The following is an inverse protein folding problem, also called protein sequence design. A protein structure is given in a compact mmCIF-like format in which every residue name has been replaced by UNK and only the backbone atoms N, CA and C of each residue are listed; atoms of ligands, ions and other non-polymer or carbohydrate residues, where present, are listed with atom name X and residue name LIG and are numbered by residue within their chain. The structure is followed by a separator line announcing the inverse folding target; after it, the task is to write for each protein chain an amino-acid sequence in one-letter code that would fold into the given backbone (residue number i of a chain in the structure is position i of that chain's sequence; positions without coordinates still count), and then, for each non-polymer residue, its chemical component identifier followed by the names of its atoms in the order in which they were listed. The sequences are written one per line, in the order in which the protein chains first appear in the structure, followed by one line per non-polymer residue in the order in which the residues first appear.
data_IF_199894459653
#
_entry.id   IF_199894459653
#
_cell.length_a   1.000
_cell.length_b   1.000
_cell.length_c   1.000
_cell.angle_alpha   90.00
_cell.angle_beta   90.00
_cell.angle_gamma   90.00
#
_symmetry.space_group_name_H-M   'P 1'
#
loop_
_entity.id
_entity.type
_entity.pdbx_description
1 polymer ?
#
# COMPACT_ATOMS: atom_id res chain seq x y z
N UNK A 1 -8.76 20.61 -26.76
CA UNK A 1 -8.71 19.99 -25.32
C UNK A 1 -7.57 20.31 -23.85
N UNK A 2 -8.68 20.94 -22.90
CA UNK A 2 -7.51 21.37 -21.66
C UNK A 2 -6.96 20.16 -21.45
N UNK A 3 -5.38 20.33 -21.23
CA UNK A 3 -4.75 18.85 -20.70
C UNK A 3 -4.39 19.70 -19.31
N UNK A 4 -4.95 18.69 -18.18
CA UNK A 4 -4.11 18.92 -16.42
C UNK A 4 -3.17 18.37 -16.32
N UNK A 5 -2.39 19.14 -15.72
CA UNK A 5 -0.61 18.78 -15.56
C UNK A 5 -1.20 18.15 -14.33
N UNK A 6 -0.65 16.95 -13.92
CA UNK A 6 -0.76 16.94 -11.99
C UNK A 6 1.06 16.66 -11.73
N UNK A 7 1.40 16.66 -10.29
CA UNK A 7 2.78 16.00 -10.50
C UNK A 7 2.86 15.52 -9.26
N UNK A 8 2.86 14.06 -9.19
CA UNK A 8 3.54 13.36 -7.77
C UNK A 8 4.82 13.74 -7.09
N UNK A 9 5.24 14.40 -6.08
CA UNK A 9 6.48 14.35 -5.23
C UNK A 9 6.29 13.24 -3.93
N UNK A 10 7.11 12.64 -4.05
CA UNK A 10 7.25 11.09 -2.93
C UNK A 10 9.04 10.88 -2.73
N UNK A 11 9.63 10.81 -1.74
CA UNK A 11 10.84 9.83 -1.15
C UNK A 11 10.71 8.57 -1.29
N UNK A 12 9.09 8.26 -0.79
CA UNK A 12 8.93 6.77 -0.46
C UNK A 12 9.19 5.79 -1.99
N UNK A 13 10.49 5.69 -2.76
CA UNK A 13 10.29 5.33 -3.66
C UNK A 13 11.83 4.65 -3.65
N UNK A 14 12.00 3.59 -3.54
CA UNK A 14 13.26 2.62 -3.44
C UNK A 14 12.86 0.95 -3.96
N UNK A 15 14.09 0.53 -4.64
CA UNK A 15 14.40 -0.83 -5.52
C UNK A 15 13.46 -1.73 -4.98
N UNK A 16 13.34 -1.59 -3.05
CA UNK A 16 12.73 -2.85 -2.25
C UNK A 16 11.76 -2.37 -1.49
N UNK A 17 11.04 -1.02 -1.99
CA UNK A 17 10.02 -0.45 -1.83
C UNK A 17 8.74 -1.28 -1.88
N UNK A 18 7.71 -1.69 -1.10
CA UNK A 18 6.91 -2.55 -1.32
C UNK A 18 5.66 -1.84 -2.05
N UNK A 19 4.20 -1.50 -1.54
CA UNK A 19 3.49 -1.24 -1.65
C UNK A 19 2.87 0.25 -2.41
N UNK A 20 3.85 1.16 -1.62
CA UNK A 20 3.87 2.80 -2.03
C UNK A 20 4.46 2.36 -3.58
N UNK A 21 5.39 1.99 -3.82
CA UNK A 21 5.94 1.96 -5.03
C UNK A 21 4.97 1.37 -6.20
N UNK A 22 4.73 0.17 -5.82
CA UNK A 22 3.95 -0.33 -6.83
C UNK A 22 2.44 0.26 -6.94
N UNK A 23 2.07 1.12 -6.11
CA UNK A 23 0.76 2.18 -6.13
C UNK A 23 1.53 3.47 -7.39
N UNK A 24 2.31 3.87 -6.95
CA UNK A 24 2.53 4.96 -7.53
C UNK A 24 3.34 4.88 -9.16
N UNK A 25 3.77 3.50 -9.35
CA UNK A 25 4.15 2.89 -10.93
C UNK A 25 2.55 2.53 -11.46
N UNK A 26 1.72 2.12 -10.73
CA UNK A 26 0.47 1.42 -11.11
C UNK A 26 -0.16 3.09 -11.51
N UNK A 27 -0.16 3.88 -10.60
CA UNK A 27 -0.78 5.36 -11.08
C UNK A 27 -0.32 5.71 -12.37
N UNK A 28 1.05 5.89 -12.00
CA UNK A 28 1.65 6.93 -12.97
C UNK A 28 1.44 6.28 -14.45
N UNK A 29 1.23 4.96 -14.77
CA UNK A 29 0.99 4.60 -16.11
C UNK A 29 -0.29 4.68 -16.39
N UNK A 30 -1.18 4.62 -15.40
CA UNK A 30 -2.95 4.38 -15.55
C UNK A 30 -3.52 6.27 -16.03
N UNK A 31 -3.30 6.78 -15.33
CA UNK A 31 -2.94 8.97 -15.18
C UNK A 31 -2.56 9.12 -16.62
N UNK A 32 -1.51 8.75 -16.94
CA UNK A 32 -0.71 8.97 -18.22
C UNK A 32 -1.53 8.50 -19.35
N UNK A 33 -2.31 7.11 -19.37
CA UNK A 33 -2.97 7.42 -20.32
C UNK A 33 -4.89 7.48 -20.12
N UNK A 34 -4.77 8.67 -19.47
CA UNK A 34 -6.54 9.26 -19.27
C UNK A 34 -6.15 10.37 -19.92
N UNK A 35 -7.24 10.82 -21.25
CA UNK A 35 -7.57 11.73 -22.00
C UNK A 35 -7.32 13.34 -21.36
N UNK A 36 -6.90 14.21 -21.36
CA UNK A 36 -6.34 15.74 -21.07
C UNK A 36 -5.41 15.09 -19.66
N UNK A 37 -5.16 14.41 -19.42
CA UNK A 37 -4.01 14.04 -18.62
C UNK A 37 -2.81 14.11 -18.54
N UNK A 38 -1.76 15.10 -18.08
CA UNK A 38 -0.30 14.72 -18.11
C UNK A 38 0.03 14.32 -16.31
N UNK A 39 1.05 13.21 -16.53
CA UNK A 39 1.24 13.28 -15.29
C UNK A 39 2.61 12.98 -14.95
N UNK A 40 3.44 13.41 -13.93
CA UNK A 40 5.13 13.61 -13.69
C UNK A 40 5.37 13.08 -12.28
N UNK A 41 5.86 11.96 -11.98
CA UNK A 41 6.21 12.00 -10.97
C UNK A 41 8.04 12.01 -10.48
N UNK A 42 8.02 12.81 -9.59
CA UNK A 42 9.31 12.83 -8.93
C UNK A 42 9.57 12.29 -8.19
N UNK A 43 10.92 11.65 -8.02
CA UNK A 43 10.90 10.35 -6.81
C UNK A 43 12.89 10.34 -6.65
N UNK A 44 13.40 9.99 -5.34
CA UNK A 44 14.57 10.42 -5.54
C UNK A 44 15.77 9.44 -6.01
N UNK A 45 16.13 9.66 -7.08
CA UNK A 45 17.52 9.21 -7.70
C UNK A 45 19.00 9.66 -6.99
N UNK A 46 20.09 8.46 -8.05
CA UNK A 46 21.49 8.80 -7.39
C UNK A 46 21.79 10.24 -8.48
N UNK A 47 21.37 10.16 -9.43
CA UNK A 47 21.66 11.16 -10.36
C UNK A 47 20.28 12.03 -10.89
N UNK A 48 20.34 13.43 -11.41
CA UNK A 48 19.24 13.39 -12.46
C UNK A 48 18.87 12.69 -13.31
N UNK A 49 17.87 11.94 -13.56
CA UNK A 49 17.27 11.51 -15.05
C UNK A 49 15.99 12.39 -15.11
N UNK A 50 15.43 11.82 -16.28
CA UNK A 50 14.40 12.26 -16.89
C UNK A 50 14.03 10.99 -18.09
N UNK A 51 12.61 10.36 -17.93
CA UNK A 51 12.34 9.14 -18.30
C UNK A 51 10.77 9.03 -18.19
N UNK A 52 10.25 8.91 -19.52
CA UNK A 52 8.71 8.68 -19.41
C UNK A 52 7.73 9.53 -18.30
N UNK A 53 8.41 11.07 -18.39
CA UNK A 53 7.86 12.00 -16.91
C UNK A 53 7.57 11.41 -15.77
N UNK A 54 9.06 10.48 -15.15
CA UNK A 54 9.66 10.10 -14.07
C UNK A 54 10.91 11.20 -14.15
N UNK A 55 10.80 11.71 -13.21
CA UNK A 55 12.07 12.45 -12.86
C UNK A 55 12.74 12.21 -11.67
N UNK A 56 13.69 11.46 -11.55
CA UNK A 56 14.90 11.31 -10.37
C UNK A 56 15.54 12.43 -10.13
N UNK A 57 15.62 13.23 -8.81
CA UNK A 57 15.93 14.18 -8.22
C UNK A 57 17.36 13.53 -7.41
N UNK A 58 18.61 14.30 -7.55
CA UNK A 58 19.50 13.36 -6.73
C UNK A 58 19.41 13.50 -5.56
N UNK A 59 19.74 12.80 -4.41
CA UNK A 59 19.49 12.67 -3.27
C UNK A 59 19.72 11.29 -2.75
N UNK A 60 21.08 11.64 -1.51
CA UNK A 60 21.98 10.85 -1.17
C UNK A 60 21.51 9.26 -0.62
N UNK A 61 22.16 8.22 -0.37
CA UNK A 61 21.38 7.16 -0.69
C UNK A 61 22.02 6.85 0.77
N UNK A 62 20.35 6.52 2.11
CA UNK A 62 20.77 5.98 3.52
C UNK A 62 21.62 4.87 3.93
N UNK A 63 22.50 5.05 4.72
CA UNK A 63 23.37 3.88 5.12
C UNK A 63 22.51 3.29 5.84
N UNK A 64 22.35 1.75 5.61
CA UNK A 64 21.35 0.72 5.56
C UNK A 64 19.77 1.03 5.45
N UNK A 65 19.79 1.76 4.72
CA UNK A 65 18.18 2.12 3.98
C UNK A 65 17.79 1.22 3.27
N UNK A 66 18.34 0.39 2.52
CA UNK A 66 17.91 -0.87 1.41
C UNK A 66 17.38 -0.12 0.17
N UNK A 67 18.43 0.80 0.11
CA UNK A 67 18.11 1.69 -1.22
C UNK A 67 17.13 2.58 -1.32
N UNK A 68 16.90 2.90 -0.18
CA UNK A 68 16.26 4.42 -0.26
C UNK A 68 16.75 5.72 -0.01
N UNK A 69 16.82 6.71 -0.61
CA UNK A 69 17.56 7.44 -0.65
C UNK A 69 17.00 9.08 0.45
N UNK A 70 17.20 9.88 0.93
CA UNK A 70 17.06 11.16 1.68
C UNK A 70 17.21 12.40 1.15
N UNK A 71 16.22 13.04 0.59
CA UNK A 71 16.74 14.67 0.13
C UNK A 71 16.99 15.31 1.26
N UNK A 72 18.21 16.23 0.94
CA UNK A 72 18.69 16.79 1.65
C UNK A 72 18.43 18.64 1.80
N UNK A 73 18.42 18.86 0.72
CA UNK A 73 17.28 20.13 -0.05
C UNK A 73 16.20 19.99 -0.51
N UNK A 74 15.65 21.31 -0.58
CA UNK A 74 14.62 21.71 -0.86
C UNK A 74 14.60 21.85 -2.83
N UNK A 75 15.71 23.06 -2.85
CA UNK A 75 15.82 23.81 -4.13
C UNK A 75 15.53 22.61 -5.22
N UNK A 76 16.48 21.34 -5.19
CA UNK A 76 16.59 20.54 -6.66
C UNK A 76 14.96 20.60 -6.59
N UNK A 77 14.09 19.71 -5.78
CA UNK A 77 12.74 19.19 -5.87
C UNK A 77 11.87 20.65 -6.50
N UNK A 78 12.13 22.00 -5.74
CA UNK A 78 11.27 23.10 -6.47
C UNK A 78 11.27 23.53 -7.70
N UNK A 79 12.67 23.60 -8.30
CA UNK A 79 12.81 23.71 -9.47
C UNK A 79 12.28 22.96 -10.53
N UNK A 80 12.39 21.82 -9.87
CA UNK A 80 11.98 20.82 -11.17
C UNK A 80 10.28 20.97 -11.10
N UNK A 81 9.75 21.20 -10.16
CA UNK A 81 8.24 21.83 -9.80
C UNK A 81 7.75 23.16 -10.91
N UNK A 82 8.48 23.78 -10.47
CA UNK A 82 9.10 25.07 -11.64
C UNK A 82 8.80 25.16 -12.77
N UNK A 83 9.93 24.12 -13.35
CA UNK A 83 10.11 23.68 -14.67
C UNK A 83 8.66 23.46 -15.52
N UNK A 84 8.13 21.96 -14.78
CA UNK A 84 7.17 21.45 -14.74
C UNK A 84 5.68 22.19 -15.02
N UNK A 85 6.06 23.52 -14.37
CA UNK A 85 4.25 24.13 -14.08
C UNK A 85 2.91 23.13 -14.36
N UNK A 86 2.94 22.58 -12.88
CA UNK A 86 1.63 21.54 -13.03
C UNK A 86 0.74 22.40 -12.21
N UNK A 87 -0.84 22.08 -12.65
CA UNK A 87 -2.14 22.19 -12.04
C UNK A 87 -2.10 21.52 -11.31
N UNK A 88 -1.69 20.91 -10.51
CA UNK A 88 -1.77 20.26 -8.87
C UNK A 88 -0.63 19.76 -8.55
N UNK A 89 -0.30 19.61 -7.12
CA UNK A 89 0.99 18.87 -6.96
C UNK A 89 0.03 17.69 -5.83
N UNK A 90 0.41 16.28 -6.11
CA UNK A 90 0.38 15.36 -4.95
C UNK A 90 1.38 15.22 -4.24
N UNK A 91 1.32 15.19 -2.73
CA UNK A 91 2.40 14.88 -1.98
C UNK A 91 2.47 13.16 -1.38
N UNK A 92 3.44 12.72 -1.75
CA UNK A 92 3.31 11.06 -1.08
C UNK A 92 3.69 10.76 0.06
N UNK A 93 4.48 11.63 0.75
CA UNK A 93 5.04 11.83 2.50
C UNK A 93 5.37 12.75 3.50
N UNK A 94 5.29 12.50 4.34
CA UNK A 94 5.40 13.49 5.33
C UNK A 94 7.03 13.79 5.53
N UNK A 95 7.69 14.75 4.55
CA UNK A 95 9.40 14.50 4.61
C UNK A 95 9.79 15.88 4.12
N UNK A 96 10.94 15.72 3.99
CA UNK A 96 11.23 17.27 2.75
C UNK A 96 10.75 17.58 0.86
N UNK A 97 9.99 16.36 0.87
CA UNK A 97 9.17 16.63 -0.54
C UNK A 97 8.34 17.15 -0.23
N UNK A 98 7.46 17.56 1.06
CA UNK A 98 6.29 17.91 1.25
C UNK A 98 6.48 19.30 1.45
N UNK A 99 7.31 20.24 1.96
CA UNK A 99 7.97 20.85 2.37
C UNK A 99 8.83 21.98 0.80
N UNK A 100 8.78 21.07 -0.30
CA UNK A 100 9.59 21.33 -1.42
C UNK A 100 7.74 21.81 -2.60
N UNK A 101 6.83 20.32 -1.77
CA UNK A 101 5.78 21.27 -2.43
C UNK A 101 5.04 22.56 -1.99
N UNK A 102 4.90 22.71 -0.64
CA UNK A 102 4.46 23.86 -0.35
C UNK A 102 4.98 25.17 -0.14
N UNK A 103 6.36 24.89 -0.49
CA UNK A 103 7.28 25.98 -1.02
C UNK A 103 6.84 26.37 -2.94
N UNK A 104 6.97 25.48 -3.54
CA UNK A 104 6.72 25.54 -5.02
C UNK A 104 4.94 26.28 -5.01
N UNK A 105 4.14 26.16 -4.35
CA UNK A 105 2.60 26.33 -4.17
C UNK A 105 2.90 27.60 -4.06
N UNK A 106 3.37 28.42 -3.45
CA UNK A 106 3.32 30.04 -2.88
C UNK A 106 3.73 30.51 -4.35
N UNK A 107 5.13 29.84 -5.08
CA UNK A 107 5.16 31.03 -6.47
C UNK A 107 4.38 30.31 -7.37
N UNK A 108 3.94 29.36 -7.98
CA UNK A 108 2.91 29.00 -8.79
C UNK A 108 0.98 28.95 -8.74
N UNK A 109 1.22 29.10 -7.30
CA UNK A 109 -0.44 29.02 -7.12
C UNK A 109 -1.58 28.19 -7.75
N UNK A 110 -0.97 26.65 -7.50
CA UNK A 110 -1.69 25.26 -7.35
C UNK A 110 -1.61 24.88 -6.30
N UNK A 111 -3.26 23.99 -6.03
CA UNK A 111 -3.66 23.06 -4.98
C UNK A 111 -2.46 22.48 -4.84
N UNK A 112 -2.33 21.50 -3.44
CA UNK A 112 -1.40 20.49 -2.80
C UNK A 112 -2.61 20.09 -2.49
N UNK A 113 -2.57 18.50 -2.73
CA UNK A 113 -2.26 17.36 -1.89
C UNK A 113 -1.99 16.31 -1.85
N UNK A 114 -2.31 16.06 0.14
CA UNK A 114 -1.50 14.76 0.67
C UNK A 114 -1.60 13.76 0.75
N UNK A 115 -1.16 12.87 0.21
CA UNK A 115 -1.35 11.38 0.85
C UNK A 115 -0.83 10.74 1.47
N UNK A 116 -1.40 10.41 2.57
CA UNK A 116 -1.02 9.85 4.07
C UNK A 116 -0.85 8.15 3.86
N UNK A 117 0.43 7.82 3.08
CA UNK A 117 0.61 6.87 2.54
C UNK A 117 1.13 5.59 3.51
N UNK A 118 1.59 6.66 4.78
CA UNK A 118 2.51 5.80 6.17
C UNK A 118 2.12 7.06 7.30
N UNK A 119 1.86 5.79 8.20
CA UNK A 119 1.30 6.19 10.10
C UNK A 119 2.44 6.90 10.62
N UNK A 120 3.21 8.01 10.19
CA UNK A 120 4.85 9.10 10.69
C UNK A 120 4.47 8.51 12.50
N UNK A 121 3.69 9.00 13.16
CA UNK A 121 3.00 9.44 14.75
C UNK A 121 3.89 7.43 15.16
N UNK A 122 3.00 6.57 14.32
CA UNK A 122 3.45 5.02 14.69
C UNK A 122 4.64 4.74 14.11
N UNK A 123 5.04 5.15 13.12
CA UNK A 123 6.44 4.27 13.33
C UNK A 123 7.59 4.80 13.86
N UNK A 124 6.80 6.07 14.57
CA UNK A 124 8.60 7.07 15.30
C UNK A 124 8.32 6.51 16.84
N UNK A 125 7.07 6.49 17.45
CA UNK A 125 6.89 5.30 18.19
C UNK A 125 7.77 4.30 18.26
N UNK A 126 7.17 3.29 17.74
CA UNK A 126 7.71 1.81 17.41
C UNK A 126 9.41 2.19 17.53
N UNK A 127 10.02 2.66 16.71
CA UNK A 127 11.61 3.07 17.03
C UNK A 127 12.22 4.03 18.21
N UNK A 128 11.81 5.37 18.04
CA UNK A 128 12.17 6.08 19.40
C UNK A 128 11.30 6.09 20.52
N UNK A 129 10.25 5.37 20.79
CA UNK A 129 9.69 5.10 22.06
C UNK A 129 8.52 6.54 21.51
N UNK A 130 7.21 6.29 22.90
CA UNK A 130 5.98 6.54 22.73
C UNK A 130 6.19 8.29 23.37
N UNK A 131 7.49 8.82 24.01
CA UNK A 131 7.48 10.03 24.57
C UNK A 131 7.67 11.27 23.48
N UNK A 132 7.84 10.23 21.97
CA UNK A 132 8.01 11.44 20.64
C UNK A 132 6.79 11.40 20.08
N UNK A 133 6.01 10.94 20.28
CA UNK A 133 4.69 10.90 19.87
C UNK A 133 4.04 12.03 19.46
N UNK A 134 3.89 12.54 20.87
CA UNK A 134 3.11 14.11 20.50
C UNK A 134 3.28 15.12 19.89
N UNK A 135 4.85 14.91 19.78
CA UNK A 135 5.62 15.64 19.05
C UNK A 135 5.59 15.71 17.08
N UNK A 136 5.50 14.76 16.93
CA UNK A 136 5.21 14.35 15.66
C UNK A 136 3.87 13.91 15.67
N UNK A 137 2.67 13.55 16.13
CA UNK A 137 1.53 14.12 15.72
C UNK A 137 1.20 15.52 15.74
N UNK A 138 1.53 16.17 16.60
CA UNK A 138 1.57 18.32 16.48
C UNK A 138 2.22 18.28 14.99
N UNK A 139 3.59 17.99 14.45
CA UNK A 139 4.33 18.17 13.38
C UNK A 139 3.31 17.23 12.20
N UNK A 140 2.53 16.39 12.14
CA UNK A 140 1.57 15.59 11.03
C UNK A 140 0.42 17.00 10.94
N UNK A 141 -0.09 17.14 12.24
CA UNK A 141 -1.16 17.98 12.24
C UNK A 141 -0.64 19.03 11.50
N UNK A 142 0.10 19.91 11.76
CA UNK A 142 0.93 20.72 11.05
C UNK A 142 1.40 20.65 9.63
N UNK A 143 1.70 20.12 9.17
CA UNK A 143 2.16 19.86 7.87
C UNK A 143 0.80 19.33 7.21
N UNK A 144 -0.34 18.57 7.27
CA UNK A 144 -1.30 18.13 6.22
C UNK A 144 -2.20 19.07 6.79
N UNK A 145 -2.50 19.82 7.61
CA UNK A 145 -3.16 21.27 7.79
C UNK A 145 -3.11 22.32 6.97
N UNK A 146 -1.93 22.13 6.15
CA UNK A 146 -1.22 23.01 4.82
C UNK A 146 -1.34 22.62 3.51
N UNK A 147 -2.27 21.27 3.29
CA UNK A 147 -2.68 21.20 2.26
C UNK A 147 -4.32 21.62 1.66
N UNK A 148 -4.50 21.54 0.97
CA UNK A 148 -6.15 22.01 0.15
C UNK A 148 -6.79 20.76 0.75
N UNK A 149 -6.20 19.46 0.35
CA UNK A 149 -6.89 18.53 0.63
C UNK A 149 -6.27 17.20 0.82
N UNK A 150 -6.28 16.14 2.00
CA UNK A 150 -5.57 15.06 2.44
C UNK A 150 -6.40 13.57 2.44
N UNK A 151 -5.21 12.98 1.27
CA UNK A 151 -6.17 11.60 1.04
C UNK A 151 -5.59 10.57 1.93
N UNK A 152 -6.57 9.77 2.56
CA UNK A 152 -6.00 8.61 3.50
C UNK A 152 -6.30 7.42 2.63
N UNK A 153 -5.04 6.32 2.96
CA UNK A 153 -5.63 4.95 2.44
C UNK A 153 -7.38 3.97 2.59
N UNK A 154 -7.42 4.64 4.04
CA UNK A 154 -8.15 3.63 4.70
C UNK A 154 -9.50 4.24 5.63
N UNK A 155 -10.15 4.19 5.71
CA UNK A 155 -11.43 5.03 6.85
C UNK A 155 -10.26 5.39 8.03
N UNK A 156 -10.16 4.04 8.51
CA UNK A 156 -9.58 4.03 9.85
C UNK A 156 -8.04 5.17 9.78
N UNK A 157 -7.31 5.17 8.96
CA UNK A 157 -6.71 6.34 8.59
C UNK A 157 -6.71 7.38 8.51
N UNK A 158 -8.05 7.70 8.06
CA UNK A 158 -8.50 8.82 8.12
C UNK A 158 -9.40 9.71 9.26
N UNK A 159 -9.80 8.62 10.12
CA UNK A 159 -9.98 9.01 11.40
C UNK A 159 -9.26 9.28 12.16
N UNK A 160 -8.14 8.62 12.12
CA UNK A 160 -6.65 9.19 12.91
C UNK A 160 -6.46 10.31 12.85
N UNK A 161 -6.33 10.60 11.16
CA UNK A 161 -6.09 12.08 11.01
C UNK A 161 -6.82 13.40 11.80
N UNK A 162 -8.10 12.94 11.55
CA UNK A 162 -9.14 13.70 11.82
C UNK A 162 -8.89 14.15 13.51
N UNK A 163 -8.98 13.02 14.01
CA UNK A 163 -8.33 13.04 15.83
C UNK A 163 -7.25 13.75 16.09
N UNK A 164 -6.51 13.30 14.95
CA UNK A 164 -5.43 14.83 15.23
C UNK A 164 -5.70 16.20 15.11
N UNK A 165 -6.91 16.71 14.26
CA UNK A 165 -7.59 17.86 14.33
C UNK A 165 -7.13 18.60 12.56
N UNK A 166 -6.55 17.41 11.35
CA UNK A 166 -6.53 17.21 10.46
C UNK A 166 -7.95 17.76 9.63
N UNK A 167 -7.75 18.68 8.77
CA UNK A 167 -9.01 19.12 8.21
C UNK A 167 -8.54 18.25 6.43
N UNK A 168 -10.31 18.21 6.38
CA UNK A 168 -10.42 18.20 4.67
C UNK A 168 -9.63 16.58 3.90
N UNK A 169 -9.87 16.04 5.36
CA UNK A 169 -9.31 14.89 4.97
C UNK A 169 -10.70 13.94 4.28
N UNK A 170 -10.32 13.13 3.57
CA UNK A 170 -11.00 11.86 2.52
C UNK A 170 -11.08 11.04 2.07
N UNK A 171 -11.00 9.62 1.88
CA UNK A 171 -10.52 8.51 1.91
C UNK A 171 -10.51 8.37 0.39
N UNK A 172 -9.24 7.66 0.18
CA UNK A 172 -8.94 7.61 -1.25
C UNK A 172 -7.96 6.10 -1.10
N UNK A 173 -8.74 4.75 -1.18
CA UNK A 173 -8.14 3.39 -1.77
C UNK A 173 -7.38 3.15 -2.35
N UNK A 174 -6.65 2.15 -2.50
CA UNK A 174 -5.33 1.90 -3.60
C UNK A 174 -6.16 0.58 -4.18
N UNK A 175 -5.65 0.87 -5.64
CA UNK A 175 -6.17 -0.67 -6.43
C UNK A 175 -5.08 -1.09 -6.31
N UNK A 176 -5.78 -2.23 -7.38
CA UNK A 176 -5.10 -4.02 -7.36
C UNK A 176 -5.11 -4.05 -8.40
N UNK A 177 -4.23 -4.75 -9.27
CA UNK A 177 -3.96 -5.22 -10.75
C UNK A 177 -4.77 -6.53 -10.57
N UNK A 178 -5.79 -6.84 -11.62
CA UNK A 178 -6.52 -7.65 -11.55
C UNK A 178 -6.11 -8.70 -12.57
N UNK A 179 -5.40 -8.43 -13.47
CA UNK A 179 -4.70 -9.14 -14.58
C UNK A 179 -3.36 -9.77 -14.12
N UNK A 180 -2.32 -9.24 -13.18
CA UNK A 180 -1.28 -9.88 -12.21
C UNK A 180 -1.90 -10.53 -11.92
N UNK A 181 -2.67 -10.21 -10.57
CA UNK A 181 -3.48 -10.91 -9.60
C UNK A 181 -4.85 -11.95 -9.78
N UNK A 182 -4.48 -13.02 -10.77
CA UNK A 182 -5.78 -13.50 -11.26
C UNK A 182 -5.95 -15.16 -11.16
N UNK A 183 -6.89 -15.71 -10.93
CA UNK A 183 -7.15 -17.04 -10.09
C UNK A 183 -6.38 -18.22 -11.60
N UNK A 184 -6.41 -17.89 -12.60
CA UNK A 184 -6.15 -18.34 -13.68
C UNK A 184 -4.58 -18.54 -13.91
N UNK A 185 -3.65 -17.96 -13.25
CA UNK A 185 -2.27 -17.81 -12.45
C UNK A 185 -2.00 -19.58 -11.70
N UNK A 186 -2.93 -20.23 -11.02
CA UNK A 186 -3.26 -20.99 -10.55
C UNK A 186 -1.93 -22.18 -11.64
N UNK A 187 -1.26 -22.63 -10.70
CA UNK A 187 -0.15 -23.72 -11.25
C UNK A 187 -0.38 -25.35 -10.33
N UNK A 188 -0.74 -26.46 -10.68
CA UNK A 188 -1.26 -27.23 -10.48
C UNK A 188 0.37 -27.92 -10.13
N UNK A 189 1.24 -27.50 -10.34
CA UNK A 189 2.69 -28.18 -9.77
C UNK A 189 3.11 -27.59 -8.92
N UNK A 190 2.88 -26.69 -8.59
CA UNK A 190 3.38 -26.16 -7.59
C UNK A 190 3.34 -26.78 -5.60
N UNK A 191 2.39 -27.87 -5.70
CA UNK A 191 2.39 -28.45 -4.20
C UNK A 191 3.36 -29.34 -4.37
N UNK A 192 3.86 -29.96 -6.03
CA UNK A 192 4.78 -31.10 -6.11
C UNK A 192 6.47 -30.37 -6.05
N UNK A 193 6.29 -29.39 -6.48
CA UNK A 193 7.24 -27.85 -5.97
C UNK A 193 8.22 -27.83 -5.19
N UNK A 194 6.85 -27.79 -4.13
CA UNK A 194 7.44 -27.38 -2.53
C UNK A 194 7.15 -28.43 -2.29
N UNK A 195 7.40 -29.97 -2.19
CA UNK A 195 7.07 -31.21 -1.48
C UNK A 195 6.03 -30.96 -0.50
N UNK A 196 5.16 -30.19 -0.96
CA UNK A 196 3.77 -30.25 -0.24
C UNK A 196 2.75 -31.21 -0.57
N UNK A 197 2.34 -32.35 0.45
CA UNK A 197 1.11 -33.01 0.19
C UNK A 197 -0.34 -32.89 -0.80
N UNK A 198 -0.28 -33.33 -1.41
CA UNK A 198 -1.92 -32.92 -2.51
C UNK A 198 -3.22 -32.48 -1.50
N UNK A 199 -3.61 -33.77 -0.29
CA UNK A 199 -4.21 -33.74 0.43
C UNK A 199 -4.02 -31.97 1.72
N UNK A 200 -2.97 -31.84 1.81
CA UNK A 200 -2.76 -30.76 2.68
C UNK A 200 -3.44 -28.82 2.18
N UNK A 201 -3.65 -28.52 3.52
CA UNK A 201 -3.78 -27.16 2.68
C UNK A 201 -3.00 -26.51 2.89
N UNK A 202 -2.75 -25.48 1.40
CA UNK A 202 -1.57 -24.11 1.75
C UNK A 202 -2.26 -23.23 1.83
N UNK A 203 -1.46 -22.36 3.32
CA UNK A 203 -1.66 -21.23 3.45
C UNK A 203 -0.40 -20.47 2.62
N UNK A 204 -0.54 -18.96 2.48
CA UNK A 204 0.52 -18.42 2.39
C UNK A 204 0.09 -16.82 2.68
N UNK A 205 1.87 -16.68 2.93
CA UNK A 205 1.63 -15.11 3.57
C UNK A 205 3.08 -14.36 2.51
N UNK A 206 2.53 -13.57 1.82
CA UNK A 206 3.73 -13.08 1.44
C UNK A 206 3.56 -11.11 1.90
N UNK A 207 5.31 -10.87 2.11
CA UNK A 207 5.31 -9.43 2.36
C UNK A 207 6.58 -9.83 2.93
N UNK A 208 7.43 -8.64 3.45
CA UNK A 208 9.06 -8.67 3.74
C UNK A 208 8.72 -8.82 5.75
N UNK A 209 9.30 -9.82 5.74
CA UNK A 209 9.52 -10.57 7.44
C UNK A 209 9.54 -9.53 7.91
N UNK A 210 9.11 -8.08 8.39
CA UNK A 210 9.51 -7.16 9.66
C UNK A 210 8.68 -7.56 10.72
N UNK A 211 9.07 -6.61 11.94
CA UNK A 211 8.91 -6.63 13.14
C UNK A 211 6.85 -6.51 13.04
N UNK A 212 6.35 -5.54 12.27
CA UNK A 212 4.90 -5.30 12.16
C UNK A 212 4.32 -6.41 11.60
N UNK A 213 4.96 -7.06 11.16
CA UNK A 213 3.97 -8.21 10.21
C UNK A 213 4.06 -9.57 11.22
N UNK A 214 4.43 -9.32 12.24
CA UNK A 214 3.93 -11.11 13.15
C UNK A 214 4.44 -11.73 12.66
N UNK A 215 5.26 -12.34 12.14
CA UNK A 215 5.52 -13.43 11.91
C UNK A 215 5.75 -15.01 12.87
N UNK A 216 6.03 -14.52 13.93
CA UNK A 216 6.07 -15.34 15.58
C UNK A 216 4.62 -15.45 15.55
N UNK A 217 3.59 -14.97 15.34
CA UNK A 217 2.20 -15.69 15.41
C UNK A 217 1.91 -16.50 14.33
N UNK A 218 2.30 -16.26 13.26
CA UNK A 218 1.88 -17.58 12.42
C UNK A 218 2.47 -18.19 12.32
N UNK A 219 3.81 -18.33 12.77
CA UNK A 219 4.68 -20.00 13.10
C UNK A 219 4.36 -20.88 14.51
N UNK A 220 3.63 -19.94 15.23
CA UNK A 220 3.14 -20.57 16.69
C UNK A 220 1.86 -20.81 16.19
N UNK A 221 1.17 -20.16 15.11
CA UNK A 221 -0.44 -20.56 14.40
C UNK A 221 -0.06 -21.89 13.75
N UNK A 222 0.57 -22.20 13.02
CA UNK A 222 1.20 -23.74 12.16
C UNK A 222 1.78 -24.57 13.11
N UNK A 223 2.12 -24.88 13.98
CA UNK A 223 2.69 -25.61 14.85
C UNK A 223 1.28 -26.50 15.57
N UNK A 224 0.24 -25.55 15.53
CA UNK A 224 -1.07 -25.60 16.41
C UNK A 224 -2.28 -26.41 15.19
N UNK A 225 -2.25 -25.94 14.40
CA UNK A 225 -2.39 -26.34 13.05
C UNK A 225 -1.89 -28.03 12.56
N UNK A 226 -0.88 -28.30 12.73
CA UNK A 226 -0.18 -29.61 12.59
C UNK A 226 0.17 -29.75 11.20
N UNK A 227 0.07 -31.10 10.56
CA UNK A 227 0.61 -31.25 9.50
C UNK A 227 -0.24 -31.64 8.20
N UNK A 228 -1.89 -30.99 8.47
CA UNK A 228 -2.73 -31.10 7.45
C UNK A 228 -2.85 -30.10 6.91
N UNK A 229 -2.20 -28.28 7.69
CA UNK A 229 -1.52 -27.30 6.97
C UNK A 229 -0.37 -26.97 6.31
N UNK A 230 -0.10 -26.48 5.54
CA UNK A 230 1.14 -26.08 5.19
C UNK A 230 1.03 -24.63 5.05
N UNK A 231 2.59 -23.71 5.28
CA UNK A 231 2.76 -22.14 5.19
C UNK A 231 3.37 -22.03 4.42
N UNK A 232 3.74 -21.20 3.22
CA UNK A 232 4.32 -20.87 2.14
C UNK A 232 4.52 -19.12 2.65
N UNK A 233 5.85 -18.56 3.50
CA UNK A 233 6.66 -18.01 3.73
C UNK A 233 6.88 -17.24 2.37
N UNK A 234 6.74 -15.97 1.83
CA UNK A 234 7.30 -15.33 0.43
C UNK A 234 7.63 -13.80 1.08
N UNK A 235 8.91 -13.79 0.46
CA UNK A 235 9.16 -12.16 0.51
C UNK A 235 10.95 -12.14 1.26
N UNK A 236 11.48 -10.89 1.35
CA UNK A 236 12.54 -10.83 1.91
C UNK A 236 12.34 -10.51 3.41
N UNK A 237 14.11 -11.13 3.64
CA UNK A 237 14.34 -10.95 5.77
C UNK A 237 13.50 -11.88 6.04
N UNK A 238 12.57 -13.32 6.41
CA UNK A 238 12.30 -14.64 6.33
C UNK A 238 12.67 -15.02 7.66
N UNK A 239 12.19 -15.62 8.60
CA UNK A 239 12.79 -16.54 9.95
C UNK A 239 13.43 -18.06 8.75
N UNK A 240 14.96 -18.09 9.75
CA UNK A 240 15.77 -19.07 9.14
C UNK A 240 15.02 -20.19 9.58
N UNK A 241 14.33 -20.34 11.01
CA UNK A 241 14.23 -21.28 11.90
C UNK A 241 12.46 -21.37 11.90
N UNK A 242 11.76 -22.09 11.24
CA UNK A 242 10.39 -22.43 10.93
C UNK A 242 10.33 -23.82 11.36
N UNK A 243 8.90 -24.34 11.53
CA UNK A 243 8.41 -25.18 11.77
C UNK A 243 8.25 -26.22 10.90
N UNK A 244 8.04 -27.64 10.55
CA UNK A 244 8.11 -28.75 9.50
C UNK A 244 7.10 -28.00 8.42
N UNK A 245 6.19 -27.59 8.37
CA UNK A 245 5.20 -27.55 7.89
C UNK A 245 5.32 -26.13 7.90
N UNK A 246 6.45 -25.22 7.31
CA UNK A 246 6.62 -24.05 6.98
C UNK A 246 7.59 -23.95 6.09
N UNK A 247 7.45 -23.83 4.80
CA UNK A 247 8.23 -23.37 3.81
C UNK A 247 8.89 -21.78 3.34
N UNK A 248 10.23 -21.47 3.22
CA UNK A 248 10.24 -20.52 2.97
C UNK A 248 10.96 -20.11 1.89
N UNK A 249 10.57 -19.10 1.20
CA UNK A 249 11.23 -17.97 0.10
C UNK A 249 11.31 -16.57 0.41
N UNK A 250 12.66 -16.86 0.73
CA UNK A 250 13.65 -15.56 1.32
C UNK A 250 14.27 -14.96 0.45
N UNK A 251 13.25 -14.31 -0.86
CA UNK A 251 13.90 -13.40 -1.80
C UNK A 251 12.92 -12.13 -2.28
N UNK A 252 13.27 -11.56 -3.09
CA UNK A 252 12.44 -10.33 -3.43
C UNK A 252 11.63 -11.41 -4.74
N UNK A 253 10.33 -11.55 -4.93
CA UNK A 253 9.73 -11.91 -6.18
C UNK A 253 9.33 -11.10 -6.87
N UNK A 254 8.98 -11.10 -7.96
CA UNK A 254 8.24 -10.13 -8.95
C UNK A 254 7.25 -10.12 -8.71
N UNK A 255 5.96 -9.56 -9.03
CA UNK A 255 4.87 -9.46 -8.72
C UNK A 255 3.85 -10.92 -9.49
N UNK A 256 4.39 -11.17 -10.64
CA UNK A 256 3.60 -12.10 -11.42
C UNK A 256 4.10 -13.53 -10.77
N UNK A 257 5.24 -13.91 -10.35
CA UNK A 257 5.93 -14.55 -9.74
C UNK A 257 4.88 -14.92 -7.81
N UNK A 258 4.79 -13.66 -6.98
CA UNK A 258 4.10 -13.73 -6.03
C UNK A 258 2.54 -14.30 -6.70
N UNK A 259 1.79 -13.65 -7.58
CA UNK A 259 0.36 -14.10 -8.23
C UNK A 259 0.25 -15.62 -8.40
N UNK A 260 1.64 -16.30 -9.52
CA UNK A 260 1.40 -17.73 -9.38
C UNK A 260 1.05 -18.35 -8.00
N UNK A 261 1.66 -17.65 -7.58
CA UNK A 261 2.10 -18.55 -5.91
C UNK A 261 0.80 -18.19 -4.74
N UNK A 262 0.09 -16.78 -4.84
CA UNK A 262 -0.89 -16.89 -4.11
C UNK A 262 -2.66 -17.57 -4.81
N UNK A 263 -2.27 -17.89 -6.16
CA UNK A 263 -3.53 -18.38 -7.30
C UNK A 263 -3.27 -19.70 -6.81
N UNK A 264 -1.97 -20.59 -5.99
CA UNK A 264 -1.86 -21.97 -6.28
C UNK A 264 -2.04 -22.10 -4.76
N UNK A 265 -2.12 -21.24 -4.24
CA UNK A 265 -2.38 -21.82 -2.33
C UNK A 265 -4.09 -21.18 -2.28
N UNK A 266 -4.32 -22.19 -0.99
CA UNK A 266 -5.99 -21.94 -0.66
C UNK A 266 -6.35 -20.89 -0.03
N UNK A 267 -5.37 -20.08 0.95
CA UNK A 267 -5.92 -18.97 1.86
C UNK A 267 -4.60 -18.18 1.83
N UNK A 268 -4.85 -16.82 2.13
CA UNK A 268 -3.40 -15.94 2.86
C UNK A 268 -3.83 -15.85 4.20
N UNK A 269 -2.80 -15.93 4.73
CA UNK A 269 -2.80 -15.69 6.54
C UNK A 269 -2.01 -14.07 6.70
N UNK A 270 -2.48 -13.30 7.54
CA UNK A 270 -1.51 -12.52 7.99
C UNK A 270 -1.82 -11.96 9.50
N UNK A 271 -0.38 -11.46 9.92
CA UNK A 271 -0.58 -11.52 11.17
C UNK A 271 0.25 -10.05 11.52
N UNK A 272 0.35 -9.69 10.82
CA UNK A 272 0.72 -7.46 11.26
C UNK A 272 -1.02 -7.12 11.61
N UNK A 273 -0.04 -5.88 12.21
CA UNK A 273 -1.15 -5.39 12.96
C UNK A 273 -1.09 -3.70 13.24
N UNK A 274 -0.49 -3.15 11.97
CA UNK A 274 0.09 -2.10 11.89
C UNK A 274 -0.18 -1.81 10.21
N UNK A 275 -1.09 -2.07 9.67
CA UNK A 275 -1.51 -1.60 8.06
C UNK A 275 -2.20 -0.96 7.67
N UNK A 276 -1.55 0.47 6.96
CA UNK A 276 -2.53 1.51 7.16
C UNK A 276 -3.49 1.37 5.51
N UNK A 277 -3.27 0.11 4.57
CA UNK A 277 -3.70 -0.25 3.89
C UNK A 277 -3.83 -1.45 3.59
N UNK A 278 -2.78 -2.51 3.19
CA UNK A 278 -2.74 -4.01 3.30
C UNK A 278 -3.23 -4.35 1.89
N UNK A 279 -2.01 -4.02 0.54
CA UNK A 279 -2.04 -4.18 -0.82
C UNK A 279 -2.46 -5.61 -1.17
N UNK A 280 -1.44 -6.46 0.13
CA UNK A 280 -1.67 -8.07 -0.23
C UNK A 280 -2.90 -8.72 -0.10
N UNK A 281 -3.64 -8.02 0.86
CA UNK A 281 -5.19 -8.82 0.82
C UNK A 281 -5.58 -8.41 -0.17
N UNK A 282 -5.59 -7.80 -0.54
CA UNK A 282 -6.22 -7.17 -1.92
C UNK A 282 -5.84 -8.46 -3.53
N UNK A 283 -4.50 -8.18 -3.30
CA UNK A 283 -3.89 -9.41 -4.05
C UNK A 283 -4.32 -10.87 -4.08
N UNK A 284 -4.43 -11.05 -2.60
CA UNK A 284 -5.18 -12.16 -2.55
C UNK A 284 -6.19 -12.50 -2.87
N UNK A 285 -7.21 -11.56 -2.65
CA UNK A 285 -8.56 -11.87 -2.59
C UNK A 285 -8.96 -11.67 -4.89
N UNK A 286 -7.95 -11.10 -5.23
CA UNK A 286 -7.99 -10.88 -6.43
C UNK A 286 -7.50 -11.71 -7.58
N UNK A 287 -6.39 -12.83 -6.51
CA UNK A 287 -6.31 -14.41 -7.12
C UNK A 287 -7.27 -14.95 -6.59
N UNK A 288 -8.56 -14.74 -6.20
CA UNK A 288 -9.25 -15.89 -6.16
C UNK A 288 -9.73 -16.41 -4.90
N UNK A 289 -8.45 -16.43 -4.04
CA UNK A 289 -8.38 -17.00 -2.62
C UNK A 289 -8.87 -15.91 -1.07
N UNK A 290 -9.69 -17.06 -0.12
CA UNK A 290 -9.76 -15.99 0.85
C UNK A 290 -8.85 -15.78 1.48
N UNK A 291 -8.94 -15.14 3.05
CA UNK A 291 -7.96 -14.65 3.81
C UNK A 291 -8.95 -14.49 5.51
N UNK A 292 -7.64 -14.73 5.90
CA UNK A 292 -7.43 -15.05 7.64
C UNK A 292 -6.66 -14.02 7.66
N UNK A 293 -7.17 -12.72 8.88
CA UNK A 293 -6.38 -11.76 8.99
C UNK A 293 -6.52 -11.19 10.70
N UNK A 294 -5.85 -10.52 11.11
CA UNK A 294 -6.06 -9.90 12.44
C UNK A 294 -6.87 -8.81 12.44
N UNK A 295 -7.75 -8.80 13.22
CA UNK A 295 -8.65 -7.42 13.49
C UNK A 295 -8.12 -6.01 13.77
N UNK A 296 -7.07 -6.09 13.03
CA UNK A 296 -6.29 -4.57 12.99
C UNK A 296 -5.93 -3.97 11.75
N UNK A 297 -5.94 -2.07 12.17
CA UNK A 297 -5.52 -1.25 10.96
C UNK A 297 -6.58 -1.42 9.89
N UNK A 298 -6.32 -1.66 9.04
CA UNK A 298 -7.13 -1.26 8.30
C UNK A 298 -7.60 -2.81 7.31
N UNK A 299 -6.85 -3.10 7.99
CA UNK A 299 -8.02 -4.99 7.80
C UNK A 299 -9.18 -5.14 8.00
N UNK A 300 -9.78 -4.51 8.98
CA UNK A 300 -11.04 -4.49 9.62
C UNK A 300 -12.08 -4.02 8.47
N UNK A 301 -11.18 -2.85 7.40
CA UNK A 301 -12.32 -2.42 6.04
C UNK A 301 -12.41 -3.27 5.69
N UNK A 302 -10.97 -3.57 4.66
CA UNK A 302 -10.95 -4.82 3.78
C UNK A 302 -11.30 -5.88 3.76
N UNK A 303 -11.00 -6.42 5.08
CA UNK A 303 -11.73 -8.20 4.60
C UNK A 303 -12.58 -8.19 5.24
N UNK A 304 -13.55 -8.13 4.18
CA UNK A 304 -15.40 -8.11 4.52
C UNK A 304 -15.26 -10.26 4.97
N UNK A 305 -16.94 -10.23 5.36
CA UNK A 305 -17.24 -11.17 5.99
C UNK A 305 -17.09 -12.38 4.88
N UNK A 306 -17.75 -11.96 3.58
CA UNK A 306 -17.58 -12.56 2.74
C UNK A 306 -16.10 -13.12 1.95
N UNK A 307 -15.39 -12.19 2.09
CA UNK A 307 -14.03 -12.60 1.39
C UNK A 307 -13.14 -13.27 2.24
N UNK A 308 -13.12 -12.89 4.14
CA UNK A 308 -12.44 -13.55 4.88
C UNK A 308 -13.02 -13.71 6.30
N UNK A 309 -11.81 -14.05 7.07
CA UNK A 309 -12.34 -14.26 8.49
C UNK A 309 -11.30 -13.00 9.31
N UNK A 310 -11.72 -12.28 10.54
CA UNK A 310 -10.92 -11.96 10.94
C UNK A 310 -10.58 -12.03 12.69
N UNK A 311 -9.46 -12.27 12.83
CA UNK A 311 -9.30 -12.72 14.49
C UNK A 311 -8.44 -11.99 15.31
N UNK A 312 -8.45 -12.09 16.35
CA UNK A 312 -8.04 -11.18 17.97
C UNK A 312 -6.17 -11.52 17.20
N UNK A 313 -5.94 -9.88 17.55
CA UNK A 313 -4.35 -9.89 17.21
C UNK A 313 -3.34 -10.83 18.14
N UNK A 314 -2.24 -10.64 18.13
CA UNK A 314 -1.28 -10.88 18.99
C UNK A 314 -1.51 -12.43 19.38
N UNK A 315 -3.01 -13.66 18.45
CA UNK A 315 -3.40 -14.67 19.27
C UNK A 315 -3.25 -15.77 18.27
N UNK A 316 -2.19 -16.62 18.59
CA UNK A 316 -1.99 -17.65 17.42
C UNK A 316 -3.53 -19.04 17.41
N UNK A 317 -3.55 -18.76 19.09
CA UNK A 317 -4.89 -19.55 19.07
C UNK A 317 -5.85 -19.32 17.92
N UNK A 318 -6.70 -17.60 18.40
CA UNK A 318 -7.41 -17.44 17.37
C UNK A 318 -7.41 -17.28 16.27
N UNK A 319 -6.06 -17.43 15.46
CA UNK A 319 -5.70 -17.18 14.49
C UNK A 319 -5.63 -18.68 13.72
N UNK A 320 -5.29 -19.94 14.68
CA UNK A 320 -5.84 -21.28 13.82
C UNK A 320 -7.16 -21.63 14.13
N UNK A 321 -7.96 -20.91 14.69
CA UNK A 321 -9.58 -21.32 14.99
C UNK A 321 -9.97 -20.85 13.54
N UNK A 322 -9.63 -19.11 13.37
CA UNK A 322 -10.29 -18.58 11.60
C UNK A 322 -9.70 -19.68 11.02
N UNK A 323 -8.28 -20.05 10.88
CA UNK A 323 -8.26 -21.02 9.69
C UNK A 323 -8.97 -21.85 9.39
N UNK A 324 -9.24 -22.77 10.77
CA UNK A 324 -9.97 -23.78 10.28
C UNK A 324 -11.07 -24.00 10.40
N UNK A 325 -12.03 -22.38 10.81
CA UNK A 325 -13.59 -22.19 10.37
C UNK A 325 -13.42 -21.98 8.83
N UNK A 326 -12.38 -21.04 8.38
CA UNK A 326 -12.66 -20.82 7.05
C UNK A 326 -12.56 -22.25 5.92
N UNK A 327 -11.90 -23.32 6.44
CA UNK A 327 -12.04 -24.42 5.43
C UNK A 327 -12.93 -25.10 5.56
N UNK A 328 -13.51 -25.25 7.22
CA UNK A 328 -14.90 -25.75 7.78
C UNK A 328 -16.28 -24.90 6.58
N UNK A 329 -15.91 -23.71 6.31
CA UNK A 329 -17.17 -22.68 5.77
C UNK A 329 -17.35 -22.53 4.25
N UNK A 330 -16.59 -23.09 3.90
CA UNK A 330 -16.35 -23.33 1.94
C UNK A 330 -15.00 -22.54 1.30
N UNK A 331 -14.28 -23.26 1.47
CA UNK A 331 -12.71 -22.47 1.64
C UNK A 331 -13.27 -21.60 -0.23
N UNK A 332 -13.25 -22.03 -0.94
CA UNK A 332 -13.27 -22.34 -2.44
C UNK A 332 -14.32 -20.63 -2.91
N UNK A 333 -15.86 -21.29 -2.41
CA UNK A 333 -16.38 -19.98 -2.27
C UNK A 333 -15.98 -18.28 -2.14
N UNK A 334 -15.67 -19.01 -0.58
CA UNK A 334 -15.54 -17.10 -0.30
C UNK A 334 -13.98 -16.67 -1.10
N UNK A 335 -13.22 -17.03 -1.59
CA UNK A 335 -12.40 -16.96 -2.61
C UNK A 335 -13.12 -16.17 -3.38
N UNK A 336 -13.97 -16.91 -4.25
CA UNK A 336 -14.75 -16.21 -5.77
C UNK A 336 -15.60 -14.73 -4.88
N UNK A 337 -16.34 -14.76 -3.13
CA UNK A 337 -16.74 -13.85 -3.24
C UNK A 337 -15.82 -12.56 -3.21
N UNK A 338 -14.83 -13.14 -2.59
CA UNK A 338 -13.85 -12.17 -2.42
C UNK A 338 -12.77 -11.44 -3.60
N UNK A 339 -12.97 -12.09 -4.49
CA UNK A 339 -12.73 -11.77 -5.74
C UNK A 339 -13.61 -10.99 -6.28
N UNK A 340 -14.63 -10.96 -6.41
CA UNK A 340 -15.95 -10.31 -6.95
C UNK A 340 -15.76 -8.80 -6.15
N UNK A 341 -15.90 -9.10 -4.47
CA UNK A 341 -15.05 -7.59 -3.94
C UNK A 341 -14.65 -6.90 -4.45
N UNK A 342 -13.12 -7.62 -4.84
CA UNK A 342 -11.88 -6.77 -5.08
C UNK A 342 -12.57 -6.45 -6.70
N UNK A 343 -12.96 -6.55 -7.43
CA UNK A 343 -13.05 -6.29 -8.80
C UNK A 343 -13.98 -5.26 -8.95
N UNK A 344 -15.08 -4.90 -7.64
CA UNK A 344 -16.26 -3.68 -7.80
C UNK A 344 -15.55 -3.06 -7.34
N UNK A 345 -15.02 -2.72 -6.36
CA UNK A 345 -14.53 -1.77 -5.29
C UNK A 345 -13.17 -1.61 -5.32
N UNK A 346 -12.21 -2.07 -5.86
CA UNK A 346 -10.76 -1.83 -5.97
C UNK A 346 -9.94 -1.88 -7.35
N UNK A 347 -10.54 -2.09 -8.22
CA UNK A 347 -10.26 -2.30 -9.28
C UNK A 347 -9.92 -0.86 -9.56
N UNK A 348 -8.48 -1.09 -10.25
CA UNK A 348 -7.44 0.26 -11.01
C UNK A 348 -8.83 1.71 -11.45
N UNK A 349 -9.57 1.15 -12.64
CA UNK A 349 -10.65 2.07 -13.11
C UNK A 349 -11.12 2.77 -12.51
N UNK A 350 -11.84 1.54 -11.30
CA UNK A 350 -12.84 2.28 -10.36
C UNK A 350 -12.18 3.39 -9.59
N UNK A 351 -10.89 2.71 -8.88
CA UNK A 351 -10.16 3.54 -8.13
C UNK A 351 -9.26 5.03 -8.49
N UNK A 352 -8.99 5.26 -9.71
CA UNK A 352 -8.43 6.10 -10.70
C UNK A 352 -9.73 7.52 -10.73
N UNK A 353 -10.99 6.39 -10.89
CA UNK A 353 -12.27 7.50 -11.02
C UNK A 353 -12.05 8.32 -10.06
N UNK A 354 -12.41 7.52 -8.65
CA UNK A 354 -12.58 8.09 -7.28
C UNK A 354 -11.38 9.29 -7.05
N UNK A 355 -10.15 8.63 -7.23
CA UNK A 355 -8.97 9.83 -7.67
C UNK A 355 -9.45 11.19 -8.52
N UNK A 356 -9.55 11.09 -9.78
CA UNK A 356 -9.85 12.11 -10.57
C UNK A 356 -10.97 13.20 -9.75
N UNK A 357 -12.22 12.42 -8.91
CA UNK A 357 -13.23 13.29 -8.74
C UNK A 357 -12.04 14.12 -7.50
N UNK A 358 -11.19 13.75 -6.99
CA UNK A 358 -10.64 14.49 -5.83
C UNK A 358 -9.75 15.37 -6.43
N UNK A 359 -9.30 15.21 -7.49
CA UNK A 359 -8.40 16.56 -8.38
C UNK A 359 -9.22 17.36 -8.61
N UNK A 360 -10.47 16.34 -9.63
CA UNK A 360 -11.06 17.65 -10.03
C UNK A 360 -12.12 19.20 -9.04
N UNK A 361 -11.88 18.47 -7.90
CA UNK A 361 -12.96 19.21 -7.00
C UNK A 361 -11.85 20.06 -6.25
N UNK A 362 -10.39 20.12 -6.37
CA UNK A 362 -9.82 21.07 -5.70
C UNK A 362 -9.43 21.97 -6.83
N UNK A 363 -9.33 21.40 -7.87
CA UNK A 363 -9.30 22.44 -9.23
C UNK A 363 -10.32 23.32 -9.34
N UNK A 364 -11.38 22.90 -8.92
CA UNK A 364 -12.41 23.58 -9.11
C UNK A 364 -12.87 24.61 -8.06
N UNK A 365 -12.19 24.32 -7.14
CA UNK A 365 -12.13 25.55 -5.78
C UNK A 365 -11.42 26.81 -6.11
N UNK A 366 -10.76 26.49 -7.32
CA UNK A 366 -9.30 27.41 -7.58
C UNK A 366 -10.13 28.72 -8.51
N UNK A 367 -10.98 27.89 -9.37
CA UNK A 367 -12.08 28.86 -10.51
C UNK A 367 -12.76 29.94 -9.63
N UNK A 368 -12.68 31.14 -10.23
CA UNK A 368 -13.68 32.18 -9.48
C UNK A 368 -14.89 31.79 -10.32
N UNK A 369 -15.91 31.62 -10.11
CA UNK A 369 -17.11 31.65 -10.87
C UNK A 369 -17.56 32.94 -11.97
N UNK A 370 -17.14 32.55 -13.14
CA UNK A 370 -17.09 33.55 -14.05
C UNK A 370 -18.92 33.68 -14.20
N UNK A 371 -19.33 34.40 -13.57
CA UNK A 371 -20.30 34.79 -13.70
C UNK A 371 -21.04 34.77 -15.07
N UNK A 372 -21.80 33.80 -15.48
CA UNK A 372 -22.47 34.47 -17.00
C UNK A 372 -23.75 35.33 -16.53
N UNK A 373 -23.38 36.73 -17.43
CA UNK A 373 -23.66 37.94 -17.53
C UNK A 373 -24.48 37.67 -19.06
#
# INVERSE_FOLDING_TARGET
MIIVHIADITMFYAPASGGVRTYLDAKHRRLGRQPGIRHSLLIPGAHFSERDGIYEVPAPALPFGKGYRFPLRLGPWRNILHGLQPDLIEVGDPYLTAWAALDARRQLDVPVIGFYHSDLPLLVSNRMGPWFTPNVEAYVRKLYGNFDRVLAPSQIMADKLIGLGVRNVHVQPLGVDLQTFHPSHRDPGLRTELGVAEDSRLLIFAGRGSKEKNLPVLLNCMQRLGKRYHLLLVGSAMPTAVPENVTVIDEFCPASQVARLMASADALVHAGDQETFGLVILEAMASGIPVVAVAAGAFQEIVTAEGGLLCAPNNPLAMAHAVQELFAQGCAERGQRARRHVERYYAWDTVVASLLEHYRAVLGTQQPMLAHG
#
